data_IF_669570433838
#
_entry.id   IF_669570433838
#
_cell.length_a   1.000
_cell.length_b   1.000
_cell.length_c   1.000
_cell.angle_alpha   90.00
_cell.angle_beta   90.00
_cell.angle_gamma   90.00
#
_symmetry.space_group_name_H-M   'P 1'
#
loop_
_entity.id
_entity.type
_entity.pdbx_description
1 polymer ?
#
# COMPACT_ATOMS: atom_id res chain seq x y z
N UNK A 1 34.00 2.48 14.63
CA UNK A 1 32.59 2.82 13.48
C UNK A 1 31.72 3.84 14.32
N UNK A 2 31.21 4.88 13.44
CA UNK A 2 30.56 5.76 13.67
C UNK A 2 28.89 5.51 13.92
N UNK A 3 28.43 6.24 14.50
CA UNK A 3 26.87 6.03 14.96
C UNK A 3 26.34 6.74 13.89
N UNK A 4 25.12 5.70 13.20
CA UNK A 4 24.58 7.21 12.37
C UNK A 4 23.43 6.89 12.27
N UNK A 5 22.31 6.18 12.93
CA UNK A 5 21.09 6.41 13.41
C UNK A 5 20.80 5.50 14.72
N UNK A 6 19.81 5.88 15.55
CA UNK A 6 19.25 4.84 17.11
C UNK A 6 17.98 5.00 16.85
N UNK A 7 16.79 4.00 17.36
CA UNK A 7 15.79 3.52 17.76
C UNK A 7 15.75 3.03 19.03
N UNK A 8 14.20 3.35 19.25
CA UNK A 8 13.80 1.85 20.49
C UNK A 8 13.23 0.63 19.02
N UNK A 9 13.54 -0.30 19.19
CA UNK A 9 12.96 -1.27 18.63
C UNK A 9 11.45 -1.69 19.30
N UNK A 10 11.08 -1.79 20.30
CA UNK A 10 10.33 -2.45 20.97
C UNK A 10 9.16 -0.87 21.63
N UNK A 11 7.65 -0.90 22.00
CA UNK A 11 7.42 -0.06 22.56
C UNK A 11 7.46 0.29 24.12
N UNK A 12 7.91 -0.71 25.20
CA UNK A 12 7.95 -0.59 26.50
C UNK A 12 9.70 0.04 26.26
N UNK A 13 10.35 0.44 24.73
CA UNK A 13 11.77 1.01 25.26
C UNK A 13 12.66 0.21 26.19
N UNK A 14 12.50 -0.92 25.96
CA UNK A 14 13.95 -1.41 26.64
C UNK A 14 14.77 -1.86 25.68
N UNK A 15 15.15 -1.74 24.65
CA UNK A 15 15.69 -2.44 23.17
C UNK A 15 16.20 -1.34 22.55
N UNK A 16 16.94 -0.98 22.18
CA UNK A 16 17.43 -0.06 21.06
C UNK A 16 18.37 -1.09 20.19
N UNK A 17 17.72 -0.53 18.69
CA UNK A 17 18.37 -1.24 17.30
C UNK A 17 19.48 0.11 17.10
N UNK A 18 20.75 0.17 17.44
CA UNK A 18 21.60 1.11 16.15
C UNK A 18 22.48 0.93 15.44
N UNK A 19 22.48 1.78 14.79
CA UNK A 19 23.31 1.55 13.12
C UNK A 19 24.11 2.31 13.27
N UNK A 20 25.55 1.29 12.98
CA UNK A 20 26.89 2.14 12.92
C UNK A 20 27.01 1.77 11.54
N UNK A 21 27.99 2.78 10.92
CA UNK A 21 29.00 2.79 9.84
C UNK A 21 30.65 1.99 10.24
N UNK A 22 30.74 0.99 9.95
CA UNK A 22 32.36 0.45 9.40
C UNK A 22 33.17 1.30 8.92
N UNK A 23 33.98 1.20 9.26
CA UNK A 23 35.64 1.46 8.21
C UNK A 23 35.38 0.95 6.62
N UNK A 24 34.77 0.46 6.38
CA UNK A 24 34.77 0.05 4.93
C UNK A 24 33.00 0.37 4.11
N UNK A 25 32.32 1.61 4.85
CA UNK A 25 31.27 1.88 4.58
C UNK A 25 30.58 0.77 4.82
N UNK A 26 30.06 -0.18 5.36
CA UNK A 26 29.25 -1.20 5.56
C UNK A 26 28.16 -0.75 7.05
N UNK A 27 26.78 -1.06 6.76
CA UNK A 27 26.09 -0.93 7.80
C UNK A 27 25.89 -1.90 8.80
N UNK A 28 26.35 -1.86 10.21
CA UNK A 28 26.50 -2.60 11.03
C UNK A 28 25.14 -2.61 11.87
N UNK A 29 24.01 -3.39 12.11
CA UNK A 29 22.84 -2.94 13.22
C UNK A 29 23.49 -3.73 14.54
N UNK A 30 23.35 -3.30 15.60
CA UNK A 30 23.49 -3.67 17.11
C UNK A 30 22.41 -3.18 17.67
N UNK A 31 21.77 -4.38 18.35
CA UNK A 31 20.86 -4.58 19.48
C UNK A 31 21.40 -4.34 20.95
N UNK A 32 21.06 -3.22 21.74
CA UNK A 32 21.13 -2.98 23.10
C UNK A 32 20.24 -2.71 24.27
N UNK A 33 20.02 -3.59 25.28
CA UNK A 33 19.36 -3.04 26.17
C UNK A 33 19.25 -2.01 26.92
N UNK A 34 18.69 -1.76 27.30
CA UNK A 34 18.51 -0.12 28.02
C UNK A 34 18.42 -0.66 29.52
N UNK A 35 19.87 -0.90 30.03
CA UNK A 35 20.07 -1.11 31.43
C UNK A 35 21.00 -0.06 31.41
N UNK A 36 21.04 0.43 32.92
CA UNK A 36 22.44 1.31 33.28
C UNK A 36 23.32 0.67 34.20
N UNK A 37 23.06 -0.84 34.37
CA UNK A 37 24.21 -1.51 34.53
C UNK A 37 24.94 -1.98 33.24
N UNK A 38 24.56 -1.84 32.63
CA UNK A 38 25.43 -2.84 31.10
C UNK A 38 26.16 -1.82 30.45
N UNK A 39 27.59 -1.84 30.24
CA UNK A 39 28.52 -0.83 29.81
C UNK A 39 28.41 -0.43 28.28
N UNK A 40 27.60 -1.41 27.74
CA UNK A 40 27.66 -1.24 26.39
C UNK A 40 26.42 0.15 25.92
N UNK A 41 25.31 -0.44 26.75
CA UNK A 41 24.04 0.92 26.97
C UNK A 41 25.22 2.13 27.29
N UNK A 42 25.94 2.30 28.83
CA UNK A 42 26.71 3.58 29.08
C UNK A 42 27.38 4.39 27.57
N UNK A 43 27.64 3.01 26.64
CA UNK A 43 28.64 3.89 25.88
C UNK A 43 28.20 4.32 25.05
N UNK A 44 27.11 3.60 24.42
CA UNK A 44 25.94 3.92 23.29
C UNK A 44 25.18 5.38 23.91
N UNK A 45 24.72 5.93 25.43
CA UNK A 45 24.31 7.00 25.86
C UNK A 45 25.32 8.02 25.17
N UNK A 46 26.46 8.05 25.56
CA UNK A 46 27.40 9.02 25.36
C UNK A 46 27.75 9.27 23.46
N UNK A 47 27.95 7.67 22.74
CA UNK A 47 27.73 8.17 21.74
C UNK A 47 26.20 9.01 21.08
N UNK A 48 25.67 8.84 21.50
CA UNK A 48 24.13 9.42 21.07
C UNK A 48 23.96 11.41 21.29
N UNK A 49 25.07 11.26 22.11
CA UNK A 49 25.26 12.85 22.57
C UNK A 49 25.46 13.41 21.04
N UNK A 50 26.46 13.20 20.34
CA UNK A 50 26.55 13.44 19.23
C UNK A 50 25.06 13.73 18.07
N UNK A 51 24.10 13.30 18.21
CA UNK A 51 22.87 12.80 17.32
C UNK A 51 21.67 13.18 18.61
N UNK A 52 21.96 14.47 19.39
CA UNK A 52 21.11 15.18 19.79
C UNK A 52 20.50 14.53 21.44
N UNK A 53 21.14 13.28 21.78
CA UNK A 53 21.18 12.29 23.04
C UNK A 53 20.13 12.05 23.22
N UNK A 54 19.49 11.44 24.54
CA UNK A 54 17.87 10.88 25.00
C UNK A 54 17.14 11.38 23.78
N UNK A 55 16.56 12.44 24.12
CA UNK A 55 15.44 13.69 22.96
C UNK A 55 15.72 13.33 21.48
N UNK A 56 17.33 13.53 20.96
CA UNK A 56 17.39 12.83 19.78
C UNK A 56 16.85 11.23 19.15
N UNK A 57 17.28 10.35 20.62
CA UNK A 57 16.91 9.25 19.97
C UNK A 57 15.18 9.05 20.27
N UNK A 58 14.45 9.59 20.84
CA UNK A 58 12.59 9.84 21.03
C UNK A 58 12.38 10.36 19.78
N UNK A 59 13.21 11.41 19.08
CA UNK A 59 12.88 12.08 17.95
C UNK A 59 12.82 10.84 16.76
N UNK A 60 14.22 10.30 16.55
CA UNK A 60 14.24 9.34 15.52
C UNK A 60 13.48 8.30 15.69
N UNK A 61 13.00 7.88 16.58
CA UNK A 61 11.73 6.49 17.34
C UNK A 61 10.50 7.07 16.63
N UNK A 62 10.63 8.34 16.94
CA UNK A 62 9.18 8.63 16.21
C UNK A 62 9.05 8.66 14.91
N UNK A 63 10.09 9.31 14.21
CA UNK A 63 10.00 9.67 12.67
C UNK A 63 10.12 7.84 11.63
N UNK A 64 10.71 7.17 12.80
CA UNK A 64 11.09 5.74 12.19
C UNK A 64 9.49 4.90 12.31
N UNK A 65 8.93 5.12 13.58
CA UNK A 65 7.61 4.54 13.54
C UNK A 65 6.25 4.93 12.53
N UNK A 66 6.64 6.36 12.30
CA UNK A 66 5.95 6.68 11.26
C UNK A 66 6.09 6.40 9.51
N UNK A 67 7.28 6.27 9.40
CA UNK A 67 7.92 6.25 7.83
C UNK A 67 7.58 4.41 7.95
N UNK A 68 7.46 3.72 8.97
CA UNK A 68 7.72 2.12 8.88
C UNK A 68 6.09 1.85 8.60
N UNK A 69 5.15 2.68 9.32
CA UNK A 69 3.72 2.46 9.37
C UNK A 69 2.80 2.70 7.63
N UNK A 70 3.59 3.92 7.70
CA UNK A 70 3.35 4.25 5.94
C UNK A 70 3.66 3.74 5.02
N UNK A 71 5.18 2.84 5.23
CA UNK A 71 5.87 1.95 4.39
C UNK A 71 4.54 0.67 4.30
N UNK A 72 4.16 0.19 5.44
CA UNK A 72 3.44 -0.87 5.49
C UNK A 72 2.04 -0.90 5.01
N UNK A 73 1.71 0.48 5.45
CA UNK A 73 0.01 0.42 4.84
C UNK A 73 0.59 0.18 3.48
N UNK A 74 1.27 0.89 2.50
CA UNK A 74 1.26 1.17 1.10
C UNK A 74 1.46 -0.56 0.77
N UNK A 75 2.54 -1.44 1.16
CA UNK A 75 2.93 -2.75 1.01
C UNK A 75 1.67 -3.52 0.98
N UNK A 76 0.60 -3.35 2.35
CA UNK A 76 -0.54 -3.85 2.41
C UNK A 76 -1.19 -4.20 1.44
N UNK A 77 -1.43 -2.18 0.83
CA UNK A 77 -2.54 -2.17 -0.59
C UNK A 77 -1.53 -2.59 -1.64
N UNK A 78 -0.70 -2.70 -1.76
CA UNK A 78 0.08 -3.25 -2.95
C UNK A 78 -0.10 -4.75 -3.06
N UNK A 79 -0.06 -5.23 -2.09
CA UNK A 79 -0.31 -6.64 -2.15
C UNK A 79 -1.84 -7.01 -1.95
N UNK A 80 -2.72 -6.58 -1.80
CA UNK A 80 -3.87 -6.43 -1.62
C UNK A 80 -4.44 -6.38 -2.91
N UNK A 81 -4.03 -5.42 -3.66
CA UNK A 81 -4.28 -5.34 -5.11
C UNK A 81 -3.80 -6.35 -5.97
N UNK A 82 -2.28 -7.04 -5.56
CA UNK A 82 -2.08 -8.03 -6.86
C UNK A 82 -2.56 -9.23 -6.12
N UNK A 83 -3.44 -9.70 -5.39
CA UNK A 83 -3.58 -10.79 -4.83
C UNK A 83 -5.44 -10.74 -5.16
N UNK A 84 -5.91 -10.01 -5.61
CA UNK A 84 -7.58 -9.71 -5.78
C UNK A 84 -7.86 -9.64 -4.49
N UNK A 85 -7.43 -9.18 -3.02
CA UNK A 85 -8.11 -9.72 -1.97
C UNK A 85 -8.74 -8.22 -1.55
N UNK A 86 -9.11 -7.04 -2.32
CA UNK A 86 -10.00 -5.89 -2.54
C UNK A 86 -11.31 -6.64 -2.55
N UNK A 87 -11.58 -7.69 -3.15
CA UNK A 87 -12.78 -7.66 -3.08
C UNK A 87 -13.08 -8.06 -1.68
N UNK A 88 -12.95 -9.03 -0.98
CA UNK A 88 -13.16 -9.24 0.48
C UNK A 88 -13.30 -8.27 1.32
N UNK A 89 -12.61 -7.13 1.02
CA UNK A 89 -12.28 -5.90 2.12
C UNK A 89 -13.42 -4.69 1.46
N UNK A 90 -13.34 -4.26 0.45
CA UNK A 90 -14.09 -3.53 -0.43
C UNK A 90 -15.98 -3.69 0.21
N UNK A 91 -16.40 -3.43 1.26
CA UNK A 91 -17.80 -3.49 1.55
C UNK A 91 -18.35 -2.24 0.19
N UNK A 92 -19.64 -2.73 0.11
CA UNK A 92 -20.45 -2.35 -1.08
C UNK A 92 -21.48 -0.98 -0.11
N UNK A 93 -20.78 -0.10 0.62
CA UNK A 93 -21.33 1.09 1.75
C UNK A 93 -21.48 2.01 0.98
N UNK A 94 -22.40 2.83 1.55
CA UNK A 94 -23.08 3.95 0.90
C UNK A 94 -21.96 5.04 0.38
N UNK A 95 -20.99 5.46 0.94
CA UNK A 95 -20.00 5.97 0.35
C UNK A 95 -19.16 5.32 -0.97
N UNK A 96 -18.80 3.81 -0.87
CA UNK A 96 -18.66 3.06 -2.52
C UNK A 96 -19.54 3.35 -3.40
N UNK A 97 -21.02 3.48 -2.53
CA UNK A 97 -22.23 3.56 -4.02
C UNK A 97 -21.60 4.97 -4.21
N UNK A 98 -21.64 6.17 -3.14
CA UNK A 98 -21.48 7.27 -3.84
C UNK A 98 -20.81 7.31 -4.75
N UNK A 99 -19.31 6.98 -4.41
CA UNK A 99 -18.11 7.18 -5.63
C UNK A 99 -18.12 6.27 -7.13
N UNK A 100 -19.05 5.44 -6.74
CA UNK A 100 -19.62 4.83 -8.10
C UNK A 100 -20.49 5.17 -8.93
N UNK A 101 -21.60 6.15 -8.06
CA UNK A 101 -22.23 6.99 -8.71
C UNK A 101 -22.12 8.07 -9.14
N UNK A 102 -20.76 8.73 -8.61
CA UNK A 102 -19.95 10.04 -8.85
C UNK A 102 -18.70 9.73 -10.41
N UNK A 103 -18.31 8.25 -10.26
CA UNK A 103 -18.17 8.06 -11.44
C UNK A 103 -18.72 8.01 -13.00
N UNK A 104 -20.06 7.66 -12.46
CA UNK A 104 -21.14 7.51 -13.13
C UNK A 104 -21.43 8.23 -13.90
N UNK A 105 -21.82 9.67 -12.84
CA UNK A 105 -22.71 10.72 -13.39
C UNK A 105 -21.66 11.69 -13.88
N UNK A 106 -20.30 11.95 -13.22
CA UNK A 106 -19.14 12.46 -14.25
C UNK A 106 -18.27 11.60 -14.94
N UNK A 107 -18.52 11.13 -15.81
CA UNK A 107 -17.24 10.23 -17.25
C UNK A 107 -16.22 11.28 -18.12
N UNK A 108 -16.26 12.31 -17.06
CA UNK A 108 -14.34 13.24 -17.16
C UNK A 108 -13.44 11.79 -17.59
N UNK A 109 -13.55 11.58 -16.02
CA UNK A 109 -12.52 10.26 -15.53
C UNK A 109 -12.06 9.00 -16.44
N UNK A 110 -13.28 8.63 -17.17
CA UNK A 110 -13.75 7.26 -17.76
C UNK A 110 -13.33 7.63 -19.82
N UNK A 111 -11.53 7.52 -19.32
CA UNK A 111 -11.03 7.37 -20.59
C UNK A 111 -11.55 5.95 -21.44
N UNK A 112 -10.96 6.27 -23.22
CA UNK A 112 -11.18 5.11 -23.70
C UNK A 112 -10.11 3.98 -23.34
N UNK A 113 -9.16 3.89 -22.87
CA UNK A 113 -8.52 3.26 -22.12
C UNK A 113 -8.85 2.53 -20.89
N UNK A 114 -9.72 3.47 -20.47
CA UNK A 114 -10.51 2.46 -19.08
C UNK A 114 -11.37 1.66 -19.59
N UNK A 115 -12.23 1.96 -20.75
CA UNK A 115 -13.42 1.46 -21.44
C UNK A 115 -13.23 0.13 -21.63
N UNK A 116 -11.98 0.35 -22.52
CA UNK A 116 -11.56 -1.00 -23.29
C UNK A 116 -10.66 -2.06 -21.94
N UNK A 117 -10.19 -1.56 -21.04
CA UNK A 117 -10.03 -2.60 -19.88
C UNK A 117 -11.01 -3.11 -19.26
N UNK A 118 -12.36 -2.26 -19.24
CA UNK A 118 -13.48 -2.52 -19.09
C UNK A 118 -14.38 -3.89 -19.95
N UNK A 119 -14.47 -3.33 -21.29
CA UNK A 119 -14.77 -4.26 -22.22
C UNK A 119 -13.72 -5.53 -21.92
N UNK A 120 -12.65 -5.67 -21.98
CA UNK A 120 -11.85 -6.56 -22.05
C UNK A 120 -12.09 -7.47 -20.97
N UNK A 121 -12.22 -7.38 -19.40
CA UNK A 121 -12.75 -7.90 -18.83
C UNK A 121 -14.15 -8.71 -18.14
N UNK A 122 -15.14 -7.55 -19.31
CA UNK A 122 -16.63 -8.17 -19.76
C UNK A 122 -16.49 -9.43 -20.67
N UNK A 123 -15.54 -9.13 -21.22
CA UNK A 123 -15.12 -10.52 -22.29
C UNK A 123 -15.29 -11.84 -21.70
N UNK A 124 -14.14 -11.55 -20.88
CA UNK A 124 -13.73 -13.12 -20.00
C UNK A 124 -14.95 -13.33 -19.03
N UNK A 125 -15.78 -13.05 -18.40
CA UNK A 125 -16.84 -13.32 -18.14
C UNK A 125 -17.51 -14.93 -18.88
N UNK A 126 -17.94 -15.53 -17.73
CA UNK A 126 -18.72 -16.75 -18.71
C UNK A 126 -19.83 -16.77 -19.33
N UNK A 127 -20.85 -15.75 -18.71
CA UNK A 127 -22.13 -15.45 -19.46
C UNK A 127 -21.80 -14.53 -21.11
N UNK A 128 -20.43 -14.13 -21.21
CA UNK A 128 -20.19 -13.68 -22.35
C UNK A 128 -19.52 -14.68 -23.30
N UNK A 129 -18.62 -14.96 -22.50
CA UNK A 129 -17.50 -16.37 -23.22
C UNK A 129 -18.30 -17.47 -23.88
N UNK A 130 -19.27 -17.83 -23.33
CA UNK A 130 -19.82 -18.95 -23.53
C UNK A 130 -20.99 -18.64 -24.43
N UNK A 131 -21.71 -17.07 -24.55
CA UNK A 131 -22.73 -17.10 -25.47
C UNK A 131 -22.49 -17.33 -26.75
N UNK A 132 -23.66 -18.32 -27.51
CA UNK A 132 -23.58 -17.83 -29.12
C UNK A 132 -23.54 -16.96 -29.76
N UNK A 133 -24.74 -15.75 -29.27
CA UNK A 133 -24.90 -14.41 -29.69
C UNK A 133 -23.76 -13.90 -30.09
N UNK A 134 -23.39 -13.44 -31.40
CA UNK A 134 -22.75 -13.04 -32.32
C UNK A 134 -23.21 -11.30 -32.34
N UNK A 135 -24.36 -11.24 -32.53
CA UNK A 135 -24.35 -9.51 -32.39
C UNK A 135 -24.54 -8.92 -31.19
N UNK A 136 -24.59 -9.33 -30.04
CA UNK A 136 -24.56 -9.33 -28.45
C UNK A 136 -23.11 -9.02 -27.99
N UNK A 137 -22.25 -9.79 -29.17
CA UNK A 137 -20.48 -10.03 -28.80
C UNK A 137 -20.33 -8.58 -29.75
N UNK A 138 -21.17 -8.21 -30.72
CA UNK A 138 -20.63 -7.18 -31.92
C UNK A 138 -20.62 -6.01 -31.00
N UNK A 139 -22.18 -5.66 -30.61
CA UNK A 139 -22.20 -4.61 -29.79
C UNK A 139 -21.61 -4.28 -28.44
N UNK A 140 -21.42 -5.29 -27.47
CA UNK A 140 -20.31 -5.06 -26.47
C UNK A 140 -18.75 -4.62 -26.85
N UNK A 141 -18.72 -5.09 -28.31
CA UNK A 141 -17.29 -4.31 -28.56
C UNK A 141 -17.00 -3.39 -29.69
N UNK A 142 -18.56 -2.86 -29.98
CA UNK A 142 -18.63 -1.18 -30.99
C UNK A 142 -19.01 -0.47 -29.51
N UNK A 143 -19.69 -0.63 -28.51
CA UNK A 143 -19.71 0.64 -27.46
C UNK A 143 -19.01 1.46 -26.84
N UNK A 144 -19.26 2.80 -27.86
CA UNK A 144 -17.92 3.47 -27.26
C UNK A 144 -18.21 4.36 -25.60
N UNK A 145 -19.60 4.56 -25.24
CA UNK A 145 -19.43 5.03 -23.66
C UNK A 145 -19.55 4.06 -22.89
N UNK A 146 -19.67 3.88 -21.64
CA UNK A 146 -19.35 3.53 -20.71
C UNK A 146 -20.62 2.82 -20.43
N UNK A 147 -21.64 3.83 -20.74
CA UNK A 147 -23.39 3.34 -20.51
C UNK A 147 -23.56 2.73 -21.75
N UNK A 148 -22.83 2.57 -23.12
CA UNK A 148 -23.35 1.33 -24.09
C UNK A 148 -22.83 0.27 -23.25
N UNK A 149 -21.91 0.69 -22.74
CA UNK A 149 -21.04 -0.93 -22.40
C UNK A 149 -22.02 -1.65 -21.67
N UNK A 150 -22.04 -0.85 -20.70
CA UNK A 150 -23.17 -1.31 -19.07
C UNK A 150 -24.96 -1.85 -19.90
N UNK A 151 -25.22 -1.21 -21.08
CA UNK A 151 -26.87 -1.83 -21.58
C UNK A 151 -26.24 -2.92 -22.61
N UNK A 152 -25.25 -2.76 -23.24
CA UNK A 152 -24.67 -4.42 -24.47
C UNK A 152 -24.78 -5.25 -23.42
N UNK A 153 -23.83 -5.27 -22.18
CA UNK A 153 -23.53 -6.31 -21.22
C UNK A 153 -25.17 -6.76 -20.93
N UNK A 154 -25.53 -6.04 -20.04
CA UNK A 154 -26.57 -6.49 -19.50
C UNK A 154 -27.88 -7.30 -20.28
N UNK A 155 -27.66 -6.79 -21.74
CA UNK A 155 -27.99 -7.70 -22.63
C UNK A 155 -28.04 -9.44 -22.49
N UNK A 156 -26.93 -9.81 -21.93
CA UNK A 156 -26.37 -11.12 -21.52
C UNK A 156 -27.03 -11.63 -20.22
N UNK A 157 -27.46 -11.04 -19.54
CA UNK A 157 -28.30 -11.59 -18.26
C UNK A 157 -29.66 -11.95 -18.58
N UNK A 158 -30.15 -11.55 -19.58
CA UNK A 158 -31.36 -11.66 -19.79
C UNK A 158 -31.77 -13.19 -20.44
#
# INVERSE_FOLDING_TARGET
>A
MKLQNAYFFNNERSVIRAIYLDSKDQLIEKIIPVQESNGQYRKFIVEMEELGGIDGLHERTFNYLRETQEILENQVVDIAKKRGLWSDIVEMDADFLAKIAKLVINDDDLTDEKIFKLKLKLFEQEIVTNSTDRQLKSDLRKATTFWDVLAAYRKFKK
#
